data_IF_055710560536
#
_entry.id   IF_055710560536
#
_cell.length_a   1.000
_cell.length_b   1.000
_cell.length_c   1.000
_cell.angle_alpha   90.00
_cell.angle_beta   90.00
_cell.angle_gamma   90.00
#
_symmetry.space_group_name_H-M   'P 1'
#
loop_
_entity.id
_entity.type
_entity.pdbx_description
1 polymer ?
#
# COMPACT_ATOMS: atom_id res chain seq x y z
N UNK A 1 36.26 32.90 62.80
CA UNK A 1 36.39 33.81 61.58
C UNK A 1 36.63 33.27 60.15
N UNK A 2 35.96 33.81 58.95
CA UNK A 2 35.95 33.06 57.91
C UNK A 2 35.80 31.73 57.12
N UNK A 3 34.41 32.04 57.46
CA UNK A 3 33.58 30.96 55.91
C UNK A 3 34.43 30.74 55.03
N UNK A 4 34.25 30.02 53.96
CA UNK A 4 34.81 29.59 52.30
C UNK A 4 33.53 28.51 51.76
N UNK A 5 32.77 29.25 51.07
CA UNK A 5 31.36 28.45 50.48
C UNK A 5 31.83 27.19 49.21
N UNK A 6 31.63 26.44 49.14
CA UNK A 6 32.27 25.38 48.04
C UNK A 6 30.71 24.92 47.19
N UNK A 7 30.47 25.25 46.09
CA UNK A 7 29.49 24.63 45.46
C UNK A 7 29.92 23.62 44.11
N UNK A 8 28.51 22.50 44.20
CA UNK A 8 28.64 21.55 42.82
C UNK A 8 29.46 20.28 43.40
N UNK A 9 29.12 18.79 43.37
CA UNK A 9 28.34 18.18 41.61
C UNK A 9 27.75 17.45 42.17
N UNK A 10 26.21 17.62 41.82
CA UNK A 10 25.11 16.59 41.54
C UNK A 10 25.46 15.22 41.22
N UNK A 11 24.80 14.25 41.65
CA UNK A 11 24.83 12.49 41.45
C UNK A 11 24.28 12.63 39.86
N UNK A 12 25.26 11.67 38.93
CA UNK A 12 24.99 10.81 37.64
C UNK A 12 23.52 10.28 37.82
N UNK A 13 22.74 10.95 37.68
CA UNK A 13 21.52 10.23 37.13
C UNK A 13 21.94 9.66 35.75
N UNK A 14 21.53 8.13 35.53
CA UNK A 14 21.97 7.62 34.65
C UNK A 14 20.21 7.64 33.77
N UNK A 15 19.86 8.46 33.06
CA UNK A 15 18.89 8.05 31.92
C UNK A 15 18.95 7.15 31.01
N UNK A 16 17.86 5.71 31.25
CA UNK A 16 17.50 4.99 30.51
C UNK A 16 17.08 5.90 29.67
N UNK A 17 17.29 6.03 27.68
CA UNK A 17 16.40 6.63 27.39
C UNK A 17 16.17 5.11 26.66
N UNK A 18 14.91 4.98 26.66
CA UNK A 18 13.93 3.83 26.09
C UNK A 18 13.79 4.35 24.34
N UNK A 19 14.13 3.58 23.95
CA UNK A 19 14.28 3.61 21.84
C UNK A 19 12.97 3.45 21.20
N UNK A 20 12.10 4.14 21.64
CA UNK A 20 10.68 4.02 21.19
C UNK A 20 10.80 3.80 19.12
N UNK A 21 10.71 1.92 18.89
CA UNK A 21 10.84 1.82 17.67
C UNK A 21 9.74 2.67 17.07
N UNK A 22 10.00 3.58 16.21
CA UNK A 22 8.93 4.13 14.82
C UNK A 22 8.87 3.04 14.10
N UNK A 23 7.79 1.93 14.55
CA UNK A 23 6.94 1.47 13.13
C UNK A 23 6.40 1.88 12.34
N UNK A 24 6.75 2.23 11.07
CA UNK A 24 6.53 2.75 10.33
C UNK A 24 5.65 1.88 9.47
N UNK A 25 4.49 2.32 8.57
CA UNK A 25 3.61 1.29 7.48
C UNK A 25 4.66 0.58 6.31
N UNK A 26 5.06 -0.89 6.70
CA UNK A 26 5.33 -1.46 5.89
C UNK A 26 5.32 -1.39 4.38
N UNK A 27 5.99 -1.24 3.44
CA UNK A 27 5.39 -0.69 1.54
C UNK A 27 4.40 -2.34 1.00
N UNK A 28 3.66 -2.07 0.71
CA UNK A 28 2.40 -2.67 0.67
C UNK A 28 3.37 -3.98 -0.63
N UNK A 29 2.78 -4.87 -1.00
CA UNK A 29 3.66 -6.28 -1.83
C UNK A 29 3.17 -5.77 -2.83
N UNK A 30 4.09 -5.96 -4.09
CA UNK A 30 3.60 -5.82 -5.39
C UNK A 30 2.56 -6.78 -5.96
N UNK A 31 1.50 -6.01 -6.83
CA UNK A 31 0.77 -6.89 -7.32
C UNK A 31 1.57 -8.32 -8.23
N UNK A 32 1.08 -9.33 -7.98
CA UNK A 32 1.49 -11.15 -8.88
C UNK A 32 1.91 -10.42 -10.48
N UNK A 33 3.07 -10.72 -10.64
CA UNK A 33 3.53 -11.12 -12.59
C UNK A 33 2.68 -11.46 -12.78
N UNK A 34 2.47 -10.76 -14.24
CA UNK A 34 1.64 -11.47 -15.24
C UNK A 34 1.07 -11.07 -16.42
N UNK A 35 0.75 -11.74 -17.37
CA UNK A 35 0.33 -10.88 -18.31
C UNK A 35 -0.79 -9.95 -18.23
N UNK A 36 -0.98 -8.84 -18.88
CA UNK A 36 -1.74 -8.02 -18.67
C UNK A 36 -0.97 -6.85 -17.18
N UNK A 37 -0.41 -7.32 -16.60
CA UNK A 37 -0.31 -6.27 -15.42
C UNK A 37 0.65 -5.06 -15.50
N UNK A 38 1.10 -5.17 -17.28
CA UNK A 38 1.70 -3.46 -17.70
C UNK A 38 0.43 -3.19 -18.18
N UNK A 39 -0.77 -3.45 -18.85
CA UNK A 39 -1.84 -3.17 -18.90
C UNK A 39 -2.33 -2.37 -17.41
N UNK A 40 -2.59 -2.98 -16.76
CA UNK A 40 -3.08 -2.88 -15.40
C UNK A 40 -2.61 -1.54 -14.56
N UNK A 41 -1.42 -1.73 -14.74
CA UNK A 41 0.07 -0.12 -14.18
C UNK A 41 -0.21 0.85 -15.25
N UNK A 42 -0.50 0.56 -16.40
CA UNK A 42 -0.76 1.50 -17.22
C UNK A 42 -2.34 2.27 -17.24
N UNK A 43 -3.27 1.71 -16.91
CA UNK A 43 -4.93 2.03 -17.40
C UNK A 43 -5.08 2.55 -15.61
N UNK A 44 -5.29 1.46 -14.66
CA UNK A 44 -5.37 1.89 -13.37
C UNK A 44 -4.77 2.74 -12.28
N UNK A 45 -3.82 3.11 -13.03
CA UNK A 45 -3.23 4.48 -11.83
C UNK A 45 -3.41 5.76 -12.66
N UNK A 46 -4.15 5.62 -13.78
CA UNK A 46 -4.56 7.17 -14.19
C UNK A 46 -5.20 8.10 -13.32
N UNK A 47 -6.39 7.61 -12.33
CA UNK A 47 -6.83 8.37 -11.62
C UNK A 47 -6.68 8.06 -9.96
N UNK A 48 -5.64 7.24 -9.47
CA UNK A 48 -5.66 7.05 -8.11
C UNK A 48 -4.65 5.45 -8.23
N UNK A 49 -3.97 5.28 -7.08
CA UNK A 49 -3.43 4.04 -6.42
C UNK A 49 -3.79 3.03 -7.21
N UNK A 50 -3.26 1.56 -7.06
CA UNK A 50 -3.95 0.39 -6.85
C UNK A 50 -4.58 -0.32 -5.85
N UNK A 51 -4.66 0.45 -4.71
CA UNK A 51 -5.05 -0.32 -3.09
C UNK A 51 -6.52 -0.89 -3.59
N UNK A 52 -6.97 -0.57 -4.28
CA UNK A 52 -8.46 -0.83 -5.01
C UNK A 52 -8.60 -2.73 -5.12
N UNK A 53 -7.48 -2.84 -6.01
CA UNK A 53 -7.33 -4.57 -6.39
C UNK A 53 -6.58 -4.83 -4.96
N UNK A 54 -5.60 -4.22 -4.36
CA UNK A 54 -4.54 -4.78 -3.40
C UNK A 54 -5.51 -5.71 -2.16
N UNK A 55 -6.23 -5.04 -1.82
CA UNK A 55 -7.64 -4.38 -0.75
C UNK A 55 -8.76 -5.39 -0.76
N UNK A 56 -8.98 -5.78 -2.57
CA UNK A 56 -10.45 -6.27 -3.33
C UNK A 56 -10.80 -7.55 -2.15
N UNK A 57 -12.23 -8.08 -2.22
CA UNK A 57 -12.10 -9.33 -1.75
C UNK A 57 -12.15 -10.23 -2.71
N UNK A 58 -11.74 -9.74 -3.70
CA UNK A 58 -11.86 -10.36 -5.22
C UNK A 58 -12.91 -11.10 -5.70
N UNK A 59 -12.85 -11.18 -7.18
CA UNK A 59 -14.35 -10.83 -8.01
C UNK A 59 -14.47 -11.95 -9.20
N UNK A 60 -15.37 -12.68 -9.60
CA UNK A 60 -15.15 -12.84 -10.75
C UNK A 60 -15.17 -12.57 -12.15
N UNK A 61 -14.27 -12.75 -13.31
CA UNK A 61 -14.46 -11.83 -14.42
C UNK A 61 -15.55 -11.22 -14.67
N UNK A 62 -16.80 -11.19 -14.53
CA UNK A 62 -17.74 -10.56 -15.10
C UNK A 62 -17.90 -9.15 -13.74
N UNK A 63 -17.76 -9.65 -12.55
CA UNK A 63 -17.95 -8.52 -11.47
C UNK A 63 -16.77 -7.66 -11.95
N UNK A 64 -15.44 -8.17 -11.59
CA UNK A 64 -14.57 -7.47 -12.35
C UNK A 64 -14.74 -6.41 -13.66
N UNK A 65 -14.97 -6.96 -14.47
CA UNK A 65 -15.61 -5.90 -15.79
C UNK A 65 -16.34 -5.01 -14.99
N UNK A 66 -17.49 -5.00 -14.49
CA UNK A 66 -18.53 -4.06 -14.06
C UNK A 66 -17.61 -2.69 -13.20
N UNK A 67 -16.93 -3.70 -12.10
CA UNK A 67 -16.20 -2.82 -11.23
C UNK A 67 -15.32 -2.04 -12.19
N UNK A 68 -14.32 -2.49 -12.72
CA UNK A 68 -13.17 -1.39 -13.69
C UNK A 68 -13.95 -0.16 -14.59
N UNK A 69 -15.55 -0.79 -14.82
CA UNK A 69 -15.96 0.29 -15.46
C UNK A 69 -16.56 1.43 -14.37
N UNK A 70 -16.91 0.93 -13.72
CA UNK A 70 -17.53 2.19 -12.26
C UNK A 70 -16.47 3.01 -12.35
N UNK A 71 -15.37 3.00 -12.91
CA UNK A 71 -13.94 3.92 -12.35
C UNK A 71 -13.20 4.56 -13.30
N UNK A 72 -13.98 3.74 -14.90
CA UNK A 72 -13.01 4.03 -16.10
C UNK A 72 -13.72 4.04 -17.47
N UNK A 73 -12.81 4.40 -18.36
CA UNK A 73 -13.68 4.66 -19.70
C UNK A 73 -13.22 3.48 -20.31
N UNK A 74 -12.46 2.34 -20.27
CA UNK A 74 -11.97 1.19 -20.37
C UNK A 74 -12.67 0.89 -22.08
N UNK A 75 -14.02 0.60 -21.76
CA UNK A 75 -15.07 0.26 -22.78
C UNK A 75 -14.71 0.69 -23.70
N UNK A 76 -13.98 2.14 -24.31
CA UNK A 76 -13.41 2.68 -25.61
C UNK A 76 -12.12 2.06 -26.20
N UNK A 77 -11.59 1.40 -25.30
CA UNK A 77 -10.49 0.11 -26.00
C UNK A 77 -10.39 -1.13 -25.29
N UNK A 78 -11.28 -1.92 -25.84
CA UNK A 78 -11.75 -3.09 -25.23
C UNK A 78 -10.25 -4.38 -25.06
N UNK A 79 -9.47 -4.22 -26.62
CA UNK A 79 -8.13 -4.62 -25.96
C UNK A 79 -7.49 -4.65 -24.53
N UNK A 80 -7.71 -3.33 -23.99
CA UNK A 80 -7.06 -3.16 -22.91
C UNK A 80 -8.15 -3.65 -21.74
N UNK A 81 -9.43 -3.07 -21.88
CA UNK A 81 -10.67 -3.82 -21.45
C UNK A 81 -10.61 -5.14 -20.83
N UNK A 82 -10.50 -6.37 -21.82
CA UNK A 82 -10.04 -7.57 -21.94
C UNK A 82 -8.57 -7.71 -20.96
N UNK A 83 -7.50 -7.34 -21.24
CA UNK A 83 -6.24 -7.83 -20.78
C UNK A 83 -6.37 -7.58 -18.93
N UNK A 84 -7.14 -5.91 -18.73
CA UNK A 84 -6.89 -5.51 -17.35
C UNK A 84 -8.06 -6.74 -16.79
N UNK A 85 -9.37 -6.80 -17.60
CA UNK A 85 -10.29 -8.08 -16.88
C UNK A 85 -9.91 -9.50 -16.51
N UNK A 86 -8.88 -10.20 -17.25
CA UNK A 86 -8.54 -11.28 -17.39
C UNK A 86 -7.25 -11.27 -16.39
N UNK A 87 -6.11 -10.58 -16.11
CA UNK A 87 -5.64 -10.40 -15.04
C UNK A 87 -6.23 -10.11 -13.58
N UNK A 88 -6.85 -9.29 -13.91
CA UNK A 88 -8.10 -9.00 -12.21
C UNK A 88 -8.61 -10.56 -11.49
N UNK A 89 -9.05 -11.36 -12.80
CA UNK A 89 -9.63 -12.51 -12.71
C UNK A 89 -8.82 -13.94 -11.70
N UNK A 90 -7.44 -13.33 -12.92
CA UNK A 90 -6.68 -14.74 -12.73
C UNK A 90 -5.97 -14.38 -11.05
N UNK A 91 -6.02 -13.29 -10.86
CA UNK A 91 -5.16 -13.16 -9.88
C UNK A 91 -5.28 -12.91 -8.64
N UNK A 92 -6.87 -12.06 -8.22
CA UNK A 92 -7.66 -11.61 -7.70
C UNK A 92 -8.94 -12.09 -7.98
N UNK A 93 -9.42 -13.64 -7.66
CA UNK A 93 -10.65 -14.68 -7.66
C UNK A 93 -11.39 -14.44 -6.60
N UNK A 94 -12.69 -15.02 -6.44
CA UNK A 94 -13.00 -15.01 -5.27
C UNK A 94 -12.58 -15.63 -4.35
N UNK A 95 -12.66 -15.04 -3.19
CA UNK A 95 -12.72 -16.34 -1.65
C UNK A 95 -13.58 -17.35 -1.69
N UNK A 96 -13.11 -18.49 -1.94
CA UNK A 96 -14.02 -19.47 -0.98
C UNK A 96 -13.78 -19.77 -0.08
#
# INVERSE_FOLDING_TARGET
>A
MAGQTGWGKRGRAVALMAAVALSGPAPAAPLPKGEGLATVRRECTRCHSLRNIRDSDGFTREEWRDFVLQMTDLERRPADLEAVVDYLAEHFPPFE
#
